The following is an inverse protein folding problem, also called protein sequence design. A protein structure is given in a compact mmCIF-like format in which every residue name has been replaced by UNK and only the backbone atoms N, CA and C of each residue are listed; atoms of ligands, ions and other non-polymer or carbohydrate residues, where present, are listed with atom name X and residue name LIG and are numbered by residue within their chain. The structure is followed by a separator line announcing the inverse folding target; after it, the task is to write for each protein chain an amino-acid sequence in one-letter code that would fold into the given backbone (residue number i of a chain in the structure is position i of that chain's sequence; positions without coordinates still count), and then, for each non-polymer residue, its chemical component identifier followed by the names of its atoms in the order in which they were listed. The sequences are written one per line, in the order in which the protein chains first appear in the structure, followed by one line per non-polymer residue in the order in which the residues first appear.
data_IF_034768602692
#
_entry.id   IF_034768602692
#
_cell.length_a   1.000
_cell.length_b   1.000
_cell.length_c   1.000
_cell.angle_alpha   90.00
_cell.angle_beta   90.00
_cell.angle_gamma   90.00
#
_symmetry.space_group_name_H-M   'P 1'
#
loop_
_entity.id
_entity.type
_entity.pdbx_description
1 polymer ?
#
# COMPACT_ATOMS: atom_id res chain seq x y z
N UNK A 1 -30.03 0.45 -9.12
CA UNK A 1 -29.77 0.57 -7.16
C UNK A 1 -30.24 1.97 -6.78
N UNK A 2 -31.02 1.81 -6.43
CA UNK A 2 -31.69 2.99 -5.20
C UNK A 2 -30.32 3.32 -4.15
N UNK A 3 -30.84 4.73 -3.74
CA UNK A 3 -29.91 4.94 -2.65
C UNK A 3 -29.62 3.71 -1.08
N UNK A 4 -30.46 3.14 -1.04
CA UNK A 4 -30.56 1.93 0.06
C UNK A 4 -29.48 0.83 -0.29
N UNK A 5 -29.69 0.24 -1.75
CA UNK A 5 -29.07 -1.06 -2.06
C UNK A 5 -27.50 -0.70 -2.42
N UNK A 6 -27.64 0.94 -2.64
CA UNK A 6 -25.95 1.44 -2.48
C UNK A 6 -25.19 1.33 -1.44
N UNK A 7 -25.65 2.10 -0.35
CA UNK A 7 -25.47 1.87 1.06
C UNK A 7 -24.88 0.03 1.47
N UNK A 8 -26.44 -0.35 1.40
CA UNK A 8 -25.62 -1.81 1.66
C UNK A 8 -24.89 -2.84 1.05
N UNK A 9 -24.95 -2.15 -0.49
CA UNK A 9 -23.32 -2.90 -0.49
C UNK A 9 -22.17 -2.14 -0.19
N UNK A 10 -22.19 -0.98 -0.15
CA UNK A 10 -21.18 -0.58 0.73
C UNK A 10 -20.83 -0.92 2.18
N UNK A 11 -21.16 -1.17 2.53
CA UNK A 11 -21.39 -1.84 3.90
C UNK A 11 -20.89 -2.98 3.92
N UNK A 12 -21.43 -4.07 3.47
CA UNK A 12 -20.50 -4.78 2.86
C UNK A 12 -19.53 -5.31 2.07
N UNK A 13 -19.02 -4.31 1.40
CA UNK A 13 -17.89 -4.65 0.58
C UNK A 13 -17.06 -4.37 1.52
N UNK A 14 -16.85 -3.07 2.37
CA UNK A 14 -16.00 -2.11 3.73
C UNK A 14 -16.22 -3.50 4.68
N UNK A 15 -16.98 -4.46 5.17
CA UNK A 15 -17.19 -5.61 6.21
C UNK A 15 -16.31 -7.18 5.52
N UNK A 16 -15.94 -6.94 4.30
CA UNK A 16 -14.91 -8.09 3.66
C UNK A 16 -13.52 -8.77 4.40
N UNK A 17 -13.08 -7.89 4.67
CA UNK A 17 -11.64 -8.06 5.57
C UNK A 17 -12.27 -8.36 6.74
N UNK A 18 -12.73 -8.17 7.86
CA UNK A 18 -13.70 -8.57 8.96
C UNK A 18 -14.33 -10.21 8.71
N UNK A 19 -14.86 -10.57 7.49
CA UNK A 19 -15.08 -12.08 7.59
C UNK A 19 -13.69 -12.67 6.63
N UNK A 20 -12.93 -12.08 6.37
CA UNK A 20 -11.36 -12.74 5.82
C UNK A 20 -11.13 -12.90 7.21
N UNK A 21 -10.82 -12.35 8.09
CA UNK A 21 -10.48 -12.41 9.60
C UNK A 21 -10.36 -13.65 10.02
N UNK A 22 -11.93 -13.56 10.10
CA UNK A 22 -12.70 -14.51 10.66
C UNK A 22 -12.91 -15.68 10.32
N UNK A 23 -12.78 -16.03 8.95
CA UNK A 23 -12.03 -17.16 8.17
C UNK A 23 -11.14 -17.92 8.55
N UNK A 24 -10.05 -16.43 8.37
CA UNK A 24 -8.55 -17.18 9.00
C UNK A 24 -8.09 -17.76 10.34
N UNK A 25 -9.28 -17.06 11.04
CA UNK A 25 -9.42 -17.44 12.47
C UNK A 25 -10.01 -19.01 13.02
N UNK A 26 -11.23 -19.26 11.92
CA UNK A 26 -11.65 -20.77 11.57
C UNK A 26 -10.78 -21.74 11.12
N UNK A 27 -10.01 -21.20 9.85
CA UNK A 27 -9.34 -22.23 9.44
C UNK A 27 -7.97 -22.24 9.62
N UNK A 28 -6.82 -22.01 10.27
CA UNK A 28 -5.73 -21.20 10.57
C UNK A 28 -4.55 -22.03 10.17
N UNK A 29 -4.72 -23.62 9.43
CA UNK A 29 -3.96 -24.33 8.79
C UNK A 29 -3.94 -24.02 7.26
N UNK A 30 -5.71 -23.46 6.77
CA UNK A 30 -6.02 -23.68 5.60
C UNK A 30 -4.80 -22.67 5.22
N UNK A 31 -4.59 -22.72 3.16
CA UNK A 31 -4.56 -21.88 2.26
C UNK A 31 -5.01 -20.90 2.55
N UNK A 32 -6.71 -21.27 2.10
CA UNK A 32 -7.92 -20.39 2.20
C UNK A 32 -7.96 -19.47 2.37
N UNK A 33 -7.60 -18.92 4.16
CA UNK A 33 -7.59 -17.63 4.48
C UNK A 33 -6.74 -16.48 3.96
N UNK A 34 -5.53 -16.74 3.60
CA UNK A 34 -4.51 -16.31 2.51
C UNK A 34 -4.96 -15.63 1.46
N UNK A 35 -5.65 -16.62 0.48
CA UNK A 35 -6.45 -16.40 -0.43
C UNK A 35 -7.49 -15.27 -0.33
N UNK A 36 -7.73 -15.30 0.26
CA UNK A 36 -9.57 -14.59 0.78
C UNK A 36 -8.95 -13.48 1.17
N UNK A 37 -8.08 -13.28 1.87
CA UNK A 37 -6.76 -11.67 2.15
C UNK A 37 -7.01 -10.87 0.84
N UNK A 38 -6.12 -11.67 0.05
CA UNK A 38 -5.71 -10.80 -1.16
C UNK A 38 -6.94 -10.99 -1.99
N UNK A 39 -7.83 -11.61 -2.39
CA UNK A 39 -8.74 -11.62 -3.08
C UNK A 39 -10.08 -10.31 -2.53
N UNK A 40 -9.83 -10.44 -1.73
CA UNK A 40 -10.68 -9.16 -1.00
C UNK A 40 -10.18 -7.75 -0.91
N UNK A 41 -8.55 -7.46 -0.85
CA UNK A 41 -7.82 -6.84 -1.26
C UNK A 41 -7.92 -5.55 -2.88
N UNK A 42 -8.22 -7.11 -3.72
CA UNK A 42 -8.42 -6.73 -4.98
C UNK A 42 -9.62 -6.23 -5.03
N UNK A 43 -10.62 -6.69 -4.69
CA UNK A 43 -11.88 -6.26 -4.80
C UNK A 43 -12.05 -4.84 -3.80
N UNK A 44 -11.82 -5.02 -2.64
CA UNK A 44 -11.55 -2.98 -2.36
C UNK A 44 -10.82 -2.16 -2.86
N UNK A 45 -9.85 -2.74 -3.58
CA UNK A 45 -8.67 -1.48 -4.68
C UNK A 45 -9.61 -1.19 -5.53
N UNK A 46 -10.18 -1.99 -6.20
CA UNK A 46 -11.77 -1.92 -7.56
C UNK A 46 -12.90 -0.95 -7.46
N UNK A 47 -13.12 -1.29 -5.99
CA UNK A 47 -14.18 -0.64 -5.71
C UNK A 47 -13.80 0.81 -5.31
N UNK A 48 -13.02 1.01 -4.57
CA UNK A 48 -12.38 2.49 -3.88
C UNK A 48 -11.72 3.20 -5.62
N UNK A 49 -11.32 2.25 -6.18
CA UNK A 49 -11.03 3.55 -8.08
C UNK A 49 -12.47 3.60 -8.08
N UNK A 50 -13.44 2.77 -8.52
CA UNK A 50 -14.86 3.16 -9.05
C UNK A 50 -15.70 4.22 -7.80
N UNK A 51 -15.27 3.95 -7.08
CA UNK A 51 -15.68 5.25 -5.85
C UNK A 51 -15.17 6.59 -6.16
N UNK A 52 -14.09 6.35 -6.58
CA UNK A 52 -13.10 7.67 -6.83
C UNK A 52 -13.80 8.39 -8.44
N UNK A 53 -13.63 7.80 -9.68
CA UNK A 53 -14.55 7.60 -10.62
C UNK A 53 -15.92 8.34 -10.41
N UNK A 54 -16.94 7.51 -10.06
CA UNK A 54 -17.89 7.84 -9.65
C UNK A 54 -18.16 9.26 -9.41
N UNK A 55 -17.41 9.57 -8.20
CA UNK A 55 -17.83 10.84 -7.59
C UNK A 55 -16.67 12.06 -8.48
N UNK A 56 -15.94 11.86 -9.51
CA UNK A 56 -15.62 12.54 -10.80
C UNK A 56 -16.95 12.76 -11.41
N UNK A 57 -17.44 11.67 -11.76
CA UNK A 57 -18.38 11.54 -12.68
C UNK A 57 -19.86 13.34 -12.25
N UNK A 58 -20.09 12.45 -11.09
CA UNK A 58 -21.00 13.34 -10.60
C UNK A 58 -20.58 14.69 -10.34
N UNK A 59 -19.11 15.09 -10.25
CA UNK A 59 -18.52 16.33 -10.20
C UNK A 59 -18.56 17.01 -11.44
N UNK A 60 -18.35 16.54 -12.17
CA UNK A 60 -18.73 16.93 -14.07
C UNK A 60 -19.68 17.21 -14.38
N UNK A 61 -20.11 16.04 -14.45
CA UNK A 61 -22.33 16.21 -15.02
C UNK A 61 -22.69 16.92 -13.93
N UNK A 62 -22.53 16.95 -13.05
CA UNK A 62 -24.16 17.61 -12.03
C UNK A 62 -23.35 19.01 -11.34
N UNK A 63 -22.18 18.80 -10.66
CA UNK A 63 -22.18 20.05 -9.40
C UNK A 63 -21.58 21.15 -10.30
N UNK A 64 -20.45 21.04 -11.01
CA UNK A 64 -19.87 21.49 -11.90
C UNK A 64 -21.01 22.65 -12.34
N UNK A 65 -21.77 22.21 -13.76
CA UNK A 65 -22.24 23.05 -13.84
C UNK A 65 -23.91 23.74 -13.19
N UNK A 66 -24.33 22.92 -12.21
CA UNK A 66 -25.14 23.19 -11.45
C UNK A 66 -24.29 24.76 -10.86
N UNK A 67 -22.83 24.42 -10.61
CA UNK A 67 -22.42 25.89 -9.80
C UNK A 67 -22.22 26.83 -11.37
N UNK A 68 -22.12 26.54 -12.32
CA UNK A 68 -21.98 27.33 -13.62
C UNK A 68 -23.05 28.20 -13.81
N UNK A 69 -24.10 27.55 -13.43
CA UNK A 69 -25.37 28.18 -13.87
C UNK A 69 -25.94 29.13 -12.49
N UNK A 70 -25.91 28.66 -11.39
CA UNK A 70 -25.69 29.42 -10.32
C UNK A 70 -25.13 30.77 -9.75
N UNK A 71 -24.09 30.47 -10.48
CA UNK A 71 -23.03 31.43 -10.17
C UNK A 71 -23.01 32.27 -11.53
N UNK A 72 -23.50 32.53 -12.81
CA UNK A 72 -23.75 33.07 -13.83
C UNK A 72 -22.13 32.86 -14.30
N UNK A 73 -21.59 31.65 -14.04
CA UNK A 73 -19.73 31.92 -14.15
C UNK A 73 -19.71 31.96 -15.94
N UNK A 74 -18.61 33.12 -16.25
CA UNK A 74 -18.96 32.91 -17.71
C UNK A 74 -17.57 32.33 -18.01
N UNK A 75 -17.87 30.94 -18.79
CA UNK A 75 -16.63 30.19 -19.48
C UNK A 75 -15.22 31.49 -19.97
N UNK A 76 -15.45 32.11 -20.22
CA UNK A 76 -14.22 33.14 -19.96
C UNK A 76 -13.79 33.50 -19.03
N UNK A 77 -14.14 33.53 -17.63
CA UNK A 77 -13.62 34.26 -16.99
C UNK A 77 -12.56 33.33 -16.24
N UNK A 78 -11.29 33.69 -15.42
CA UNK A 78 -10.58 33.56 -15.01
C UNK A 78 -11.11 32.40 -14.24
N UNK A 79 -11.81 32.66 -13.32
CA UNK A 79 -12.31 31.78 -12.00
C UNK A 79 -13.18 30.24 -12.64
N UNK A 80 -13.63 30.69 -13.37
CA UNK A 80 -13.90 29.29 -14.04
C UNK A 80 -12.86 28.07 -14.46
N UNK A 81 -11.91 28.66 -14.79
CA UNK A 81 -10.64 28.35 -15.66
C UNK A 81 -9.84 27.73 -14.40
N UNK A 82 -9.28 27.92 -13.20
CA UNK A 82 -8.92 27.74 -11.85
C UNK A 82 -9.46 26.87 -11.19
N UNK A 83 -10.51 27.18 -11.31
CA UNK A 83 -12.06 25.76 -10.62
C UNK A 83 -11.66 24.78 -11.75
N UNK A 84 -11.64 24.89 -12.61
CA UNK A 84 -11.34 23.38 -13.57
C UNK A 84 -10.42 22.79 -13.35
N UNK A 85 -9.30 23.51 -13.52
CA UNK A 85 -7.43 23.32 -13.05
C UNK A 85 -7.56 22.55 -11.75
N UNK A 86 -7.98 23.23 -10.95
CA UNK A 86 -7.98 22.67 -9.14
C UNK A 86 -8.61 21.53 -9.49
N UNK A 87 -9.68 21.26 -10.21
CA UNK A 87 -10.50 20.11 -9.56
C UNK A 87 -10.06 18.69 -10.78
N UNK A 88 -9.51 18.94 -11.77
CA UNK A 88 -8.12 18.28 -12.51
C UNK A 88 -6.94 17.45 -11.93
N UNK A 89 -6.76 18.85 -11.18
CA UNK A 89 -5.04 18.74 -10.13
C UNK A 89 -5.48 17.60 -9.54
N UNK A 90 -6.79 18.44 -8.58
CA UNK A 90 -6.67 16.99 -7.03
C UNK A 90 -7.08 15.50 -7.65
N UNK A 91 -8.54 15.52 -8.77
CA UNK A 91 -8.29 14.24 -9.33
C UNK A 91 -6.75 13.48 -9.65
N UNK A 92 -6.06 13.93 -10.67
CA UNK A 92 -5.01 13.44 -10.82
C UNK A 92 -3.92 13.24 -9.55
N UNK A 93 -4.15 13.95 -8.43
CA UNK A 93 -3.05 13.90 -7.56
C UNK A 93 -3.73 12.47 -6.53
N UNK A 94 -4.86 12.59 -6.52
CA UNK A 94 -6.06 11.15 -5.27
C UNK A 94 -5.58 10.37 -5.99
N UNK A 95 -5.62 9.85 -7.95
CA UNK A 95 -5.37 8.62 -8.43
C UNK A 95 -3.94 8.28 -8.20
N UNK A 96 -2.93 9.19 -8.38
CA UNK A 96 -1.72 9.07 -8.86
C UNK A 96 -1.06 8.86 -6.90
N UNK A 97 -1.62 9.35 -5.85
CA UNK A 97 -1.00 8.91 -4.75
C UNK A 97 -1.85 7.54 -4.48
N UNK A 98 -3.57 7.57 -4.50
CA UNK A 98 -3.55 5.85 -4.38
C UNK A 98 -2.98 4.68 -5.22
N UNK A 99 -2.69 5.10 -6.67
CA UNK A 99 -1.62 4.40 -7.43
C UNK A 99 -0.32 3.77 -6.80
N UNK A 100 0.07 4.97 -6.28
CA UNK A 100 1.75 4.67 -5.48
C UNK A 100 1.42 4.16 -4.43
N UNK A 101 0.17 4.75 -3.77
CA UNK A 101 0.06 3.38 -2.21
C UNK A 101 -0.43 1.58 -2.78
N UNK A 102 -0.56 1.53 -4.11
CA UNK A 102 -0.95 0.23 -4.13
C UNK A 102 0.21 -0.59 -5.07
N UNK A 103 1.05 0.47 -5.43
CA UNK A 103 2.41 -0.39 -5.95
C UNK A 103 3.48 -0.06 -5.77
N UNK A 104 4.01 0.96 -4.64
CA UNK A 104 5.06 1.03 -3.61
C UNK A 104 5.09 0.05 -3.11
N UNK A 105 5.50 -1.02 -3.34
CA UNK A 105 6.17 -2.54 -2.70
C UNK A 105 7.90 -2.14 -2.01
N UNK A 106 7.36 -2.17 -0.37
CA UNK A 106 7.85 -2.18 1.02
C UNK A 106 9.20 -3.21 0.47
N UNK A 107 9.82 -3.55 -0.75
CA UNK A 107 10.38 -4.59 -0.86
C UNK A 107 12.09 -3.89 -0.69
N UNK A 108 12.90 -4.74 0.34
CA UNK A 108 13.84 -4.61 0.52
C UNK A 108 14.53 -6.38 -0.36
N UNK A 109 15.24 -5.60 -1.11
CA UNK A 109 16.43 -6.38 -1.79
C UNK A 109 17.10 -7.72 -1.06
N UNK A 110 16.41 -8.68 -1.38
CA UNK A 110 16.88 -10.26 -0.54
C UNK A 110 18.29 -10.41 -0.88
N UNK A 111 19.34 -10.26 -0.28
CA UNK A 111 20.44 -11.00 -0.49
C UNK A 111 20.56 -12.74 -0.46
N UNK A 112 20.79 -13.26 -1.36
CA UNK A 112 20.87 -14.85 -1.28
C UNK A 112 22.20 -14.72 -0.21
N UNK A 113 21.57 -16.17 0.62
CA UNK A 113 22.44 -16.91 1.40
C UNK A 113 24.13 -17.06 0.77
N UNK A 114 24.88 -16.36 0.71
CA UNK A 114 26.07 -16.69 0.01
C UNK A 114 27.16 -17.84 1.25
N UNK A 115 26.41 -18.99 0.98
CA UNK A 115 27.06 -20.20 1.86
C UNK A 115 29.44 -20.42 2.06
N UNK A 116 29.22 -19.46 1.00
CA UNK A 116 30.97 -19.37 0.46
C UNK A 116 31.89 -18.31 1.57
N UNK A 117 31.57 -19.27 3.04
CA UNK A 117 32.67 -19.37 4.31
C UNK A 117 33.12 -20.78 4.08
N UNK A 118 33.97 -21.01 3.52
CA UNK A 118 34.82 -22.27 3.50
C UNK A 118 36.01 -21.76 4.57
N UNK A 119 35.91 -22.75 5.09
CA UNK A 119 37.02 -23.03 6.75
C UNK A 119 38.24 -22.42 6.54
N UNK A 120 38.29 -22.10 7.78
CA UNK A 120 39.51 -21.02 8.90
C UNK A 120 39.36 -20.62 9.90
N UNK A 121 40.10 -21.80 10.41
CA UNK A 121 40.54 -21.46 12.00
C UNK A 121 41.19 -20.65 12.19
N UNK A 122 41.03 -19.54 13.24
CA UNK A 122 41.91 -18.45 13.40
C UNK A 122 41.17 -17.58 14.32
N UNK A 123 41.79 -18.08 15.58
CA UNK A 123 41.50 -17.69 16.68
C UNK A 123 42.06 -15.79 16.75
N UNK A 124 41.15 -15.26 16.79
CA UNK A 124 42.17 -13.61 17.56
C UNK A 124 40.37 -12.74 18.00
N UNK A 125 40.64 -12.94 19.46
CA UNK A 125 39.61 -11.41 20.23
C UNK A 125 39.88 -10.59 19.36
N UNK A 126 39.06 -9.79 19.26
CA UNK A 126 38.26 -8.52 18.87
C UNK A 126 36.82 -8.35 18.99
N UNK A 127 36.18 -7.28 19.91
CA UNK A 127 34.69 -6.73 20.76
C UNK A 127 33.88 -6.84 19.68
N UNK A 128 33.44 -8.37 19.02
CA UNK A 128 32.39 -7.68 18.09
C UNK A 128 31.08 -7.39 18.20
N UNK A 129 30.53 -6.75 17.95
CA UNK A 129 28.82 -6.30 17.86
C UNK A 129 28.03 -8.05 16.98
N UNK A 130 27.97 -8.33 17.42
CA UNK A 130 27.23 -9.86 16.56
C UNK A 130 25.96 -9.20 15.82
N UNK A 131 26.40 -8.45 14.58
CA UNK A 131 24.81 -8.31 13.72
C UNK A 131 24.67 -9.97 13.44
N UNK A 132 23.52 -10.34 14.02
CA UNK A 132 23.11 -11.31 13.82
C UNK A 132 22.47 -11.00 12.50
N UNK A 133 22.55 -11.63 11.91
CA UNK A 133 21.56 -11.50 10.31
C UNK A 133 20.55 -12.27 10.06
N UNK A 134 19.58 -12.01 10.70
CA UNK A 134 18.25 -12.16 10.93
C UNK A 134 17.60 -13.23 9.54
N UNK A 135 18.01 -14.57 9.59
CA UNK A 135 17.14 -15.27 8.07
C UNK A 135 15.77 -15.49 8.35
N UNK A 136 15.32 -15.14 7.23
CA UNK A 136 13.86 -15.26 6.94
C UNK A 136 13.72 -17.01 6.68
N UNK A 137 12.76 -17.63 7.42
CA UNK A 137 12.74 -19.52 7.16
C UNK A 137 12.14 -19.29 5.76
N UNK A 138 10.86 -18.47 5.66
CA UNK A 138 10.09 -18.77 4.63
C UNK A 138 10.63 -18.34 3.13
N UNK A 139 11.50 -17.33 3.02
CA UNK A 139 11.86 -16.63 1.74
C UNK A 139 13.51 -17.38 1.31
N UNK A 140 13.72 -18.13 2.85
CA UNK A 140 15.39 -18.58 2.75
C UNK A 140 16.64 -17.56 2.51
N UNK A 141 16.56 -16.52 2.98
CA UNK A 141 17.38 -15.61 2.68
C UNK A 141 17.40 -14.41 3.81
N UNK A 142 18.66 -13.88 3.88
CA UNK A 142 19.34 -13.28 4.75
C UNK A 142 18.68 -11.67 4.38
N UNK A 143 18.07 -11.48 6.52
CA UNK A 143 17.41 -10.26 6.10
C UNK A 143 18.51 -9.29 6.21
N UNK A 144 18.58 -8.44 5.32
CA UNK A 144 19.25 -7.17 5.17
C UNK A 144 18.95 -6.77 6.13
N UNK A 145 20.58 -5.99 6.88
CA UNK A 145 20.72 -5.55 8.35
C UNK A 145 20.39 -4.25 8.73
N UNK A 146 18.90 -3.87 8.45
CA UNK A 146 17.75 -2.75 9.08
C UNK A 146 17.39 -4.25 9.86
N UNK A 147 17.23 -3.31 11.56
CA UNK A 147 16.77 -4.04 12.69
C UNK A 147 15.18 -4.47 13.13
N UNK A 148 14.47 -4.06 11.89
CA UNK A 148 13.08 -4.47 11.73
C UNK A 148 12.83 -4.68 10.53
N UNK A 149 12.80 -5.85 9.97
CA UNK A 149 12.49 -6.61 8.39
C UNK A 149 11.49 -7.89 9.03
N UNK A 150 10.37 -7.98 8.60
CA UNK A 150 9.12 -8.61 8.67
C UNK A 150 8.57 -9.61 7.37
N UNK A 151 8.68 -10.73 7.77
CA UNK A 151 7.72 -11.83 6.70
C UNK A 151 6.20 -10.92 6.31
N UNK A 152 5.83 -10.90 5.60
CA UNK A 152 4.04 -10.29 5.34
C UNK A 152 3.47 -11.99 4.79
N UNK A 153 3.05 -13.03 5.04
CA UNK A 153 2.18 -14.05 4.96
C UNK A 153 1.17 -13.77 3.83
N UNK A 154 0.67 -12.41 3.86
CA UNK A 154 -0.10 -12.50 2.39
C UNK A 154 0.69 -12.05 1.19
N UNK A 155 1.35 -11.14 1.57
CA UNK A 155 2.57 -10.84 0.05
C UNK A 155 3.22 -12.05 -0.17
N UNK A 156 3.54 -13.00 0.36
CA UNK A 156 4.60 -13.83 0.42
C UNK A 156 6.18 -13.24 -0.01
N UNK A 157 6.74 -11.91 0.69
CA UNK A 157 7.63 -11.48 1.15
C UNK A 157 7.64 -10.84 2.28
N UNK A 158 9.19 -10.47 2.46
CA UNK A 158 10.44 -9.75 3.64
C UNK A 158 9.51 -8.40 3.46
N UNK A 159 10.05 -7.41 4.20
CA UNK A 159 9.57 -5.63 3.63
C UNK A 159 10.24 -5.13 5.11
N UNK A 160 10.97 -4.55 4.91
CA UNK A 160 11.43 -3.60 6.14
C UNK A 160 10.71 -2.59 7.06
N UNK A 161 10.88 -2.80 8.13
CA UNK A 161 9.92 -1.36 9.08
C UNK A 161 8.41 -1.53 8.62
N UNK A 162 8.16 -2.67 8.51
CA UNK A 162 6.28 -2.81 8.11
C UNK A 162 5.74 -2.90 9.57
N UNK A 163 4.73 -2.00 9.44
CA UNK A 163 3.54 -1.80 10.37
C UNK A 163 2.63 -2.83 10.64
N UNK A 164 1.96 -2.74 9.31
CA UNK A 164 0.36 -3.87 8.95
C UNK A 164 0.19 -4.12 7.47
N UNK A 165 -0.14 -5.12 6.95
CA UNK A 165 -1.12 -5.24 5.43
C UNK A 165 -2.15 -4.90 5.81
N UNK A 166 -2.55 -3.62 4.62
CA UNK A 166 -3.96 -3.08 4.52
C UNK A 166 -5.09 -3.82 3.31
N UNK A 167 -5.67 -4.08 3.42
CA UNK A 167 -6.42 -4.94 2.21
C UNK A 167 -7.13 -3.73 1.74
N UNK A 168 -7.22 -2.09 1.99
CA UNK A 168 -7.61 -1.60 1.08
C UNK A 168 -6.94 -1.12 0.34
N UNK A 169 -5.76 -1.21 0.19
CA UNK A 169 -4.39 -0.65 -0.88
C UNK A 169 -3.55 -2.12 -1.21
N UNK A 170 -4.21 -3.56 -0.91
CA UNK A 170 -3.79 -5.02 -1.12
C UNK A 170 -2.19 -4.48 -0.92
N UNK A 171 -1.61 -4.07 -0.06
CA UNK A 171 -0.09 -3.76 0.33
C UNK A 171 0.41 -3.61 1.48
N UNK A 172 1.31 -3.85 1.78
CA UNK A 172 1.91 -3.59 3.25
C UNK A 172 2.31 -2.14 3.55
N UNK A 173 2.01 -1.49 4.90
CA UNK A 173 2.05 -0.14 4.90
C UNK A 173 3.41 -0.23 5.94
N UNK A 174 4.28 0.62 5.78
CA UNK A 174 5.67 1.34 6.54
C UNK A 174 5.35 2.29 7.87
N UNK A 175 5.65 1.92 8.60
CA UNK A 175 6.07 2.96 9.44
C UNK A 175 7.02 4.32 9.41
N UNK A 176 6.45 5.30 8.62
CA UNK A 176 7.15 6.53 8.62
C UNK A 176 7.41 7.51 9.34
N UNK A 177 7.46 7.27 11.09
CA UNK A 177 8.18 8.34 11.77
C UNK A 177 9.40 8.99 12.02
N UNK A 178 10.65 8.17 11.37
CA UNK A 178 11.70 8.54 11.06
C UNK A 178 12.45 9.44 10.01
N UNK A 179 11.24 10.00 9.19
CA UNK A 179 11.83 11.03 7.76
C UNK A 179 10.08 11.59 7.63
N UNK A 180 10.09 13.02 7.87
CA UNK A 180 9.03 13.69 7.33
C UNK A 180 9.01 13.82 5.82
N UNK A 181 8.95 12.75 4.87
CA UNK A 181 8.50 12.53 3.62
C UNK A 181 7.50 11.92 3.34
N UNK A 182 6.41 12.09 2.36
CA UNK A 182 5.13 11.56 2.52
C UNK A 182 5.88 10.14 1.25
N UNK A 183 5.10 9.02 1.61
CA UNK A 183 5.04 7.20 1.24
C UNK A 183 6.16 7.67 0.06
N UNK A 184 6.23 8.57 -1.03
CA UNK A 184 6.66 8.45 -2.50
C UNK A 184 8.12 8.72 -2.19
N UNK A 185 8.82 9.13 -1.32
CA UNK A 185 10.41 9.60 -1.45
C UNK A 185 11.37 8.64 -0.83
N UNK A 186 10.85 8.04 -0.27
CA UNK A 186 12.12 6.57 -0.19
C UNK A 186 12.29 5.70 -0.49
N UNK A 187 11.85 5.00 -1.44
CA UNK A 187 12.12 4.41 -2.85
C UNK A 187 13.95 4.67 -2.87
N UNK A 188 13.96 5.97 -2.93
CA UNK A 188 15.32 5.74 -3.83
C UNK A 188 16.70 6.53 -2.99
N UNK A 189 16.78 5.93 -1.85
CA UNK A 189 18.01 6.73 -0.45
C UNK A 189 18.54 4.98 -0.42
N UNK A 190 17.97 3.71 -0.90
CA UNK A 190 19.24 2.92 -0.51
C UNK A 190 20.03 2.41 -1.82
N UNK A 191 20.03 3.14 -2.68
CA UNK A 191 21.49 2.72 -3.85
C UNK A 191 22.25 3.10 -3.72
N UNK A 192 22.57 3.92 -2.52
CA UNK A 192 23.84 4.50 -2.59
C UNK A 192 24.57 4.14 -0.98
N UNK A 193 24.95 2.55 -1.11
CA UNK A 193 26.45 2.84 -0.07
C UNK A 193 27.75 1.72 -1.12
N UNK A 194 28.27 2.08 -1.98
CA UNK A 194 29.30 1.56 -2.58
C UNK A 194 30.17 0.75 -1.32
#
# INVERSE_FOLDING_TARGET
MDLFDFVVLTVIVILLPLVADLLNGMFPHAKIGRIAQRVVGYVLVFFIASLILVAFYLWYSVYFPYLVMTRDLEASSLVYHLNVFTCVFLVFTILFYYYMAITTTSFMKIQPINNNKSGGDGDSSSVGGTSKTQQCKHCNANKSTSSRSYHCRICKRCTGRMDHHCPFIANCCMLSWASHTPVIFHINRSETVY
#
